data_IF_010634749693
#
_entry.id   IF_010634749693
#
_cell.length_a   1.000
_cell.length_b   1.000
_cell.length_c   1.000
_cell.angle_alpha   90.00
_cell.angle_beta   90.00
_cell.angle_gamma   90.00
#
_symmetry.space_group_name_H-M   'P 1'
#
loop_
_entity.id
_entity.type
_entity.pdbx_description
1 polymer ?
#
# COMPACT_ATOMS: atom_id res chain seq x y z
N UNK A 1 -0.35 15.66 24.27
CA UNK A 1 -1.73 16.30 24.86
C UNK A 1 -2.92 15.96 23.86
N UNK A 2 -3.54 14.92 24.56
CA UNK A 2 -4.39 14.11 24.43
C UNK A 2 -5.68 14.88 25.02
N UNK A 3 -6.97 14.56 24.52
CA UNK A 3 -8.27 15.01 24.99
C UNK A 3 -8.94 14.19 26.61
N UNK A 4 -7.84 12.79 26.76
CA UNK A 4 -7.59 12.48 27.98
C UNK A 4 -7.38 13.31 29.15
N UNK A 5 -5.94 13.73 28.61
CA UNK A 5 -5.69 14.47 29.81
C UNK A 5 -5.96 16.08 30.55
N UNK A 6 -6.86 16.33 29.67
CA UNK A 6 -7.37 18.02 30.63
C UNK A 6 -8.89 16.96 31.16
N UNK A 7 -8.79 17.91 32.76
CA UNK A 7 -9.97 17.44 33.38
C UNK A 7 -11.41 18.67 32.73
N UNK A 8 -12.59 17.71 32.87
CA UNK A 8 -14.17 18.01 32.23
C UNK A 8 -14.42 19.21 33.02
N UNK A 9 -14.50 19.98 31.98
CA UNK A 9 -15.33 21.43 32.39
C UNK A 9 -14.73 22.77 32.87
N UNK A 10 -13.53 22.94 32.37
CA UNK A 10 -12.69 23.87 32.74
C UNK A 10 -11.94 24.75 30.81
N UNK A 11 -12.01 23.75 30.33
CA UNK A 11 -10.86 24.18 28.96
C UNK A 11 -12.18 23.61 27.50
N UNK A 12 -13.21 23.92 27.80
CA UNK A 12 -14.30 23.79 26.73
C UNK A 12 -13.58 23.57 25.06
N UNK A 13 -13.04 25.30 24.97
CA UNK A 13 -12.24 25.64 23.49
C UNK A 13 -11.26 24.16 23.57
N UNK A 14 -10.39 24.36 24.37
CA UNK A 14 -8.90 23.24 24.06
C UNK A 14 -9.03 22.21 23.63
N UNK A 15 -10.31 21.42 24.51
CA UNK A 15 -11.31 20.13 23.75
C UNK A 15 -12.13 19.92 22.91
N UNK A 16 -12.49 21.21 22.19
CA UNK A 16 -13.03 20.97 20.89
C UNK A 16 -11.92 21.10 19.64
N UNK A 17 -10.81 21.82 20.34
CA UNK A 17 -9.75 21.96 19.26
C UNK A 17 -9.13 20.52 18.95
N UNK A 18 -9.01 19.74 19.96
CA UNK A 18 -8.36 18.80 20.25
C UNK A 18 -8.95 17.80 19.78
N UNK A 19 -10.55 17.76 19.78
CA UNK A 19 -11.09 16.67 19.20
C UNK A 19 -11.67 17.36 17.68
N UNK A 20 -11.26 18.02 17.39
CA UNK A 20 -11.54 18.75 15.94
C UNK A 20 -9.81 18.22 15.01
N UNK A 21 -9.18 18.36 15.88
CA UNK A 21 -7.60 17.97 15.11
C UNK A 21 -7.59 16.61 15.16
N UNK A 22 -7.89 15.58 15.99
CA UNK A 22 -7.66 13.45 15.97
C UNK A 22 -9.02 13.35 15.26
N UNK A 23 -10.43 14.61 15.19
CA UNK A 23 -11.24 13.97 14.23
C UNK A 23 -10.73 13.98 12.70
N UNK A 24 -10.41 15.21 12.49
CA UNK A 24 -9.97 15.25 10.96
C UNK A 24 -8.88 14.78 10.32
N UNK A 25 -7.42 14.26 11.71
CA UNK A 25 -6.81 13.36 10.90
C UNK A 25 -7.42 11.96 10.99
N UNK A 26 -8.40 11.29 11.44
CA UNK A 26 -8.42 9.98 11.40
C UNK A 26 -9.21 10.32 10.17
N UNK A 27 -10.14 10.98 10.27
CA UNK A 27 -10.58 11.23 8.82
C UNK A 27 -10.34 11.43 7.67
N UNK A 28 -9.14 11.91 7.59
CA UNK A 28 -8.55 12.11 6.22
C UNK A 28 -7.47 10.84 6.42
N UNK A 29 -6.91 10.04 7.11
CA UNK A 29 -6.28 8.53 7.06
C UNK A 29 -7.15 7.90 6.94
N UNK A 30 -8.21 7.96 7.25
CA UNK A 30 -9.29 6.58 6.70
C UNK A 30 -9.63 6.75 5.09
N UNK A 31 -10.23 8.11 4.75
CA UNK A 31 -10.33 8.59 3.32
C UNK A 31 -9.22 7.86 2.42
N UNK A 32 -7.80 7.94 2.82
CA UNK A 32 -6.98 7.38 2.01
C UNK A 32 -6.36 5.91 1.57
N UNK A 33 -6.31 5.16 3.27
CA UNK A 33 -6.26 3.76 3.70
C UNK A 33 -6.86 3.22 3.21
N UNK A 34 -8.15 3.24 3.36
CA UNK A 34 -9.59 2.27 3.08
C UNK A 34 -9.20 1.84 1.68
N UNK A 35 -9.32 2.65 1.00
CA UNK A 35 -9.27 2.38 -0.62
C UNK A 35 -8.02 1.66 -1.09
N UNK A 36 -6.66 1.97 -0.69
CA UNK A 36 -5.55 1.39 -1.06
C UNK A 36 -6.05 0.17 -1.00
N UNK A 37 -5.65 -0.19 0.97
CA UNK A 37 -5.94 -1.67 0.95
C UNK A 37 -7.02 -2.69 0.65
N UNK A 38 -7.85 -1.98 0.34
CA UNK A 38 -8.75 -2.69 -0.35
C UNK A 38 -8.72 -2.75 -1.91
N UNK A 39 -8.23 -2.32 -2.55
CA UNK A 39 -7.37 -2.07 -4.28
C UNK A 39 -6.38 -3.61 -3.70
N UNK A 40 -5.68 -3.66 -2.69
CA UNK A 40 -4.69 -4.96 -2.78
C UNK A 40 -5.65 -6.10 -2.42
N UNK A 41 -6.57 -6.02 -1.88
CA UNK A 41 -7.34 -6.74 -1.35
C UNK A 41 -7.94 -7.65 -2.68
N UNK A 42 -8.90 -6.41 -3.33
CA UNK A 42 -9.38 -7.13 -4.30
C UNK A 42 -8.63 -7.23 -5.80
N UNK A 43 -7.15 -7.15 -5.68
CA UNK A 43 -6.37 -7.30 -6.89
C UNK A 43 -6.05 -8.96 -6.71
N UNK A 44 -5.75 -9.33 -5.34
CA UNK A 44 -5.27 -10.64 -4.80
C UNK A 44 -6.33 -11.63 -4.88
N UNK A 45 -7.77 -11.27 -4.88
CA UNK A 45 -8.67 -12.25 -4.29
C UNK A 45 -9.72 -12.43 -5.95
N UNK A 46 -9.56 -11.01 -6.60
CA UNK A 46 -9.99 -11.56 -8.35
C UNK A 46 -8.69 -12.08 -9.03
N UNK A 47 -7.47 -12.00 -8.80
CA UNK A 47 -6.57 -12.89 -9.81
C UNK A 47 -6.49 -14.26 -9.04
N UNK A 48 -7.02 -14.58 -7.95
CA UNK A 48 -6.79 -16.07 -7.37
C UNK A 48 -8.14 -16.88 -8.04
N UNK A 49 -9.13 -16.24 -7.40
CA UNK A 49 -10.32 -16.45 -7.96
C UNK A 49 -10.32 -16.86 -9.98
N UNK A 50 -9.43 -15.37 -10.35
CA UNK A 50 -9.89 -15.51 -11.99
C UNK A 50 -8.65 -17.27 -12.66
N UNK A 51 -7.83 -16.89 -11.63
CA UNK A 51 -6.46 -18.17 -11.72
C UNK A 51 -7.45 -19.43 -11.86
N UNK A 52 -8.18 -20.27 -10.38
CA UNK A 52 -9.17 -20.93 -9.84
C UNK A 52 -9.99 -21.25 -11.20
N UNK A 53 -10.61 -19.90 -11.55
CA UNK A 53 -11.77 -20.67 -12.91
C UNK A 53 -11.00 -21.15 -13.97
N UNK A 54 -9.65 -20.88 -14.14
CA UNK A 54 -9.13 -21.15 -15.82
C UNK A 54 -8.13 -22.16 -15.61
N UNK A 55 -7.62 -22.90 -14.39
CA UNK A 55 -6.94 -23.49 -14.18
C UNK A 55 -5.66 -23.07 -14.90
N UNK A 56 -5.33 -21.59 -15.18
CA UNK A 56 -3.78 -21.17 -15.68
C UNK A 56 -3.70 -19.85 -15.67
N UNK A 57 -2.15 -19.76 -15.00
CA UNK A 57 -1.99 -18.74 -14.60
C UNK A 57 -1.55 -17.62 -15.84
N UNK A 58 -2.18 -16.91 -16.47
CA UNK A 58 -2.08 -15.89 -17.55
C UNK A 58 -2.17 -14.49 -17.25
N UNK A 59 -1.50 -13.92 -18.18
CA UNK A 59 -1.80 -12.34 -18.14
C UNK A 59 -3.03 -11.76 -17.88
N UNK A 60 -3.79 -12.10 -18.27
CA UNK A 60 -5.27 -11.82 -18.33
C UNK A 60 -5.78 -12.38 -17.09
N UNK A 61 -5.24 -12.99 -15.96
CA UNK A 61 -6.02 -12.98 -14.74
C UNK A 61 -5.22 -11.73 -14.23
N UNK A 62 -4.24 -11.27 -14.15
CA UNK A 62 -3.54 -10.16 -13.37
C UNK A 62 -4.32 -8.93 -14.36
N UNK A 63 -4.47 -8.83 -14.96
CA UNK A 63 -5.25 -7.60 -15.89
C UNK A 63 -6.63 -7.18 -14.88
N UNK A 64 -7.48 -8.61 -15.02
CA UNK A 64 -8.80 -8.39 -14.47
C UNK A 64 -8.48 -8.11 -13.05
N UNK A 65 -7.36 -8.60 -11.94
CA UNK A 65 -6.93 -8.17 -11.09
C UNK A 65 -6.92 -6.47 -10.82
N UNK A 66 -6.21 -6.31 -11.79
CA UNK A 66 -5.90 -4.74 -12.24
C UNK A 66 -7.11 -3.75 -12.35
N UNK A 67 -7.69 -4.23 -13.06
CA UNK A 67 -8.67 -3.24 -13.60
C UNK A 67 -9.81 -3.43 -12.16
N UNK A 68 -9.78 -4.59 -11.20
CA UNK A 68 -11.02 -4.77 -10.65
C UNK A 68 -10.43 -3.54 -9.39
N UNK A 69 -9.13 -3.72 -9.51
CA UNK A 69 -8.37 -2.80 -8.06
C UNK A 69 -8.62 -1.26 -8.64
N UNK A 70 -8.80 -0.87 -10.02
CA UNK A 70 -8.95 0.36 -10.70
C UNK A 70 -10.20 1.03 -10.17
N UNK A 71 -10.87 0.15 -10.28
CA UNK A 71 -12.64 0.12 -9.64
C UNK A 71 -12.68 0.29 -8.55
N UNK A 72 -12.45 0.28 -7.95
CA UNK A 72 -11.86 -0.01 -6.12
C UNK A 72 -11.72 1.32 -5.87
N UNK A 73 -10.82 2.13 -6.49
CA UNK A 73 -10.44 3.43 -6.33
C UNK A 73 -11.58 4.41 -6.84
N UNK A 74 -12.35 4.06 -8.58
CA UNK A 74 -13.31 4.79 -9.17
C UNK A 74 -14.46 5.07 -8.29
N UNK A 75 -14.95 3.78 -7.16
CA UNK A 75 -15.90 3.63 -6.17
C UNK A 75 -15.79 4.79 -5.24
N UNK A 76 -14.49 5.17 -4.86
CA UNK A 76 -13.48 5.97 -3.89
C UNK A 76 -13.89 6.67 -4.23
N UNK A 77 -13.33 7.29 -5.40
CA UNK A 77 -13.49 8.45 -5.55
C UNK A 77 -14.90 9.27 -6.04
N UNK A 78 -15.99 8.52 -6.57
CA UNK A 78 -17.08 8.44 -6.73
C UNK A 78 -17.52 9.07 -8.21
N UNK A 79 -16.35 8.45 -9.19
CA UNK A 79 -16.19 9.04 -10.26
C UNK A 79 -15.70 8.13 -11.47
N UNK A 80 -16.31 7.75 -12.10
CA UNK A 80 -15.94 6.69 -13.77
C UNK A 80 -15.21 7.33 -14.25
N UNK A 81 -14.59 9.00 -14.45
CA UNK A 81 -13.69 9.45 -15.38
C UNK A 81 -12.33 9.09 -14.57
N UNK A 82 -12.00 8.85 -13.12
CA UNK A 82 -11.12 8.43 -12.45
C UNK A 82 -10.80 6.84 -12.70
N UNK A 83 -11.66 6.40 -12.31
CA UNK A 83 -12.08 4.53 -12.07
C UNK A 83 -11.50 4.12 -13.47
N UNK A 84 -11.82 4.65 -14.67
CA UNK A 84 -12.19 3.85 -15.67
C UNK A 84 -10.57 3.70 -16.56
N UNK A 85 -9.98 4.96 -16.46
CA UNK A 85 -8.31 5.52 -16.86
C UNK A 85 -7.47 4.85 -15.84
N UNK A 86 -7.88 4.87 -14.53
CA UNK A 86 -7.04 3.88 -13.66
C UNK A 86 -7.45 2.58 -13.66
N UNK A 87 -8.33 2.14 -14.18
CA UNK A 87 -8.23 0.62 -13.98
C UNK A 87 -7.48 -0.31 -15.19
N UNK A 88 -7.72 0.62 -16.73
CA UNK A 88 -6.87 0.15 -17.39
C UNK A 88 -5.35 0.38 -17.59
N UNK A 89 -4.66 1.67 -16.97
CA UNK A 89 -3.71 2.03 -16.32
C UNK A 89 -3.08 0.45 -15.31
N UNK A 90 -3.78 0.31 -14.28
CA UNK A 90 -3.32 -1.00 -13.40
C UNK A 90 -3.18 -1.95 -13.80
N UNK A 91 -4.73 -2.63 -15.02
CA UNK A 91 -4.37 -3.18 -15.73
C UNK A 91 -3.33 -3.72 -16.67
N UNK A 92 -2.84 -2.89 -17.42
CA UNK A 92 -1.38 -2.98 -17.66
C UNK A 92 -0.36 -3.20 -17.38
N UNK A 93 -0.27 -2.38 -16.39
CA UNK A 93 0.59 -2.12 -15.29
C UNK A 93 0.62 -3.99 -14.43
N UNK A 94 -0.09 -4.49 -13.98
CA UNK A 94 -0.58 -5.78 -13.93
C UNK A 94 0.16 -6.73 -14.78
N UNK A 95 0.23 -6.36 -16.07
CA UNK A 95 0.47 -7.34 -17.42
C UNK A 95 1.93 -7.29 -16.87
N UNK A 96 2.48 -6.35 -16.83
CA UNK A 96 3.71 -6.04 -17.14
C UNK A 96 4.92 -6.42 -16.18
N UNK A 97 3.99 -6.47 -14.93
CA UNK A 97 4.48 -7.27 -13.65
C UNK A 97 4.10 -9.02 -13.58
N UNK A 98 3.66 -9.23 -14.33
CA UNK A 98 3.39 -10.57 -14.64
C UNK A 98 4.42 -10.99 -15.10
N UNK A 99 4.97 -10.29 -16.73
CA UNK A 99 5.41 -10.62 -17.47
C UNK A 99 7.22 -10.54 -17.06
N UNK A 100 7.11 -9.21 -16.07
CA UNK A 100 8.86 -9.39 -15.96
C UNK A 100 8.78 -10.50 -14.38
N UNK A 101 8.40 -10.90 -14.40
CA UNK A 101 8.35 -12.16 -13.40
C UNK A 101 8.36 -13.41 -13.84
N UNK A 102 7.45 -13.87 -15.55
CA UNK A 102 7.82 -14.80 -15.89
C UNK A 102 9.25 -14.91 -16.48
N UNK A 103 9.76 -13.46 -17.00
CA UNK A 103 11.16 -13.14 -18.23
C UNK A 103 11.92 -13.32 -17.35
N UNK A 104 11.92 -12.93 -15.83
CA UNK A 104 13.28 -12.58 -14.76
C UNK A 104 13.57 -11.08 -15.17
N UNK A 105 12.91 -10.35 -15.75
CA UNK A 105 13.86 -9.02 -16.21
C UNK A 105 13.12 -8.09 -14.27
N UNK A 106 14.36 -7.36 -13.69
CA UNK A 106 14.95 -6.88 -12.49
C UNK A 106 14.35 -5.69 -13.25
N UNK A 107 12.87 -5.33 -12.86
CA UNK A 107 12.33 -3.95 -12.53
C UNK A 107 12.81 -3.03 -11.68
N UNK A 108 13.45 -4.30 -10.86
CA UNK A 108 14.29 -3.17 -9.54
C UNK A 108 15.54 -3.98 -9.50
N UNK A 109 16.73 -3.59 -9.55
CA UNK A 109 17.97 -3.67 -9.74
C UNK A 109 17.93 -5.21 -8.31
N UNK A 110 18.18 -5.99 -7.81
CA UNK A 110 18.08 -6.84 -6.78
C UNK A 110 19.18 -6.09 -6.22
N UNK A 111 19.09 -5.53 -5.03
CA UNK A 111 19.78 -4.57 -3.89
C UNK A 111 20.35 -6.21 -2.93
N UNK A 112 21.44 -6.09 -3.09
CA UNK A 112 21.71 -7.92 -2.13
C UNK A 112 21.00 -7.18 -0.85
N UNK A 113 19.85 -7.99 -0.59
CA UNK A 113 19.21 -7.71 0.63
C UNK A 113 20.12 -8.41 1.77
N UNK A 114 21.32 -8.11 2.37
CA UNK A 114 21.89 -7.96 3.39
C UNK A 114 20.67 -7.69 4.89
N UNK A 115 20.19 -8.90 4.80
CA UNK A 115 19.25 -9.12 6.14
C UNK A 115 20.62 -8.65 7.63
N UNK A 116 20.77 -8.06 7.85
CA UNK A 116 21.34 -7.59 8.69
C UNK A 116 23.03 -7.08 8.50
N UNK A 117 22.61 -5.49 8.19
CA UNK A 117 23.12 -4.29 8.15
C UNK A 117 23.31 -3.29 9.59
N UNK A 118 22.94 -4.22 10.82
CA UNK A 118 22.89 -3.99 12.00
C UNK A 118 23.33 -5.15 13.28
N UNK A 119 24.80 -5.99 12.35
CA UNK A 119 25.69 -6.81 12.95
C UNK A 119 26.84 -5.55 12.90
N UNK A 120 26.82 -4.70 14.43
CA UNK A 120 28.06 -4.07 14.56
C UNK A 120 29.00 -4.67 15.16
N UNK A 121 28.91 -6.33 15.03
CA UNK A 121 30.13 -6.54 15.20
C UNK A 121 31.46 -6.52 13.54
N UNK A 122 30.73 -6.46 12.87
CA UNK A 122 31.43 -6.52 10.86
C UNK A 122 32.20 -5.09 11.04
N UNK A 123 31.76 -3.94 11.73
CA UNK A 123 32.42 -3.10 11.76
C UNK A 123 32.98 -2.53 13.30
N UNK A 124 34.14 -2.81 13.30
CA UNK A 124 35.02 -2.93 14.44
C UNK A 124 35.78 -1.02 14.56
N UNK A 125 34.28 -0.61 15.30
CA UNK A 125 34.92 1.01 15.68
C UNK A 125 35.68 1.42 17.31
N UNK A 126 36.51 -0.05 17.25
CA UNK A 126 37.90 0.26 18.58
C UNK A 126 38.72 0.46 17.30
N UNK A 127 39.87 1.67 17.77
CA UNK A 127 40.64 2.13 17.00
C UNK A 127 42.21 1.39 17.05
N UNK A 128 42.09 0.12 17.60
CA UNK A 128 43.22 -0.74 17.55
C UNK A 128 43.05 -1.15 16.17
N UNK A 129 44.90 -1.32 15.60
CA UNK A 129 45.18 -1.74 14.31
C UNK A 129 45.16 -3.46 14.29
N UNK A 130 44.56 -3.76 13.85
CA UNK A 130 44.23 -5.35 13.59
C UNK A 130 46.56 -5.73 13.25
N UNK A 131 47.01 -6.29 14.19
CA UNK A 131 47.86 -7.32 14.19
C UNK A 131 48.31 -8.07 13.03
#
# INVERSE_FOLDING_TARGET
MGYADHPDGQECFEKVFACTKYSGFAATYMKSTIPAAAAGATFATVSCVSTNLRGKDDKINYFLGGAAAGGVFGIAARTFRVGVPLGFFLGFAAIIYKDSKDEGWSIFPQTVHKMGAMDHRQFNFTLTPDK
#
